data_IF_701203912478
#
_entry.id   IF_701203912478
#
_cell.length_a   1.000
_cell.length_b   1.000
_cell.length_c   1.000
_cell.angle_alpha   90.00
_cell.angle_beta   90.00
_cell.angle_gamma   90.00
#
_symmetry.space_group_name_H-M   'P 1'
#
loop_
_entity.id
_entity.type
_entity.pdbx_description
1 polymer ?
#
# COMPACT_ATOMS: atom_id res chain seq x y z
N UNK A 1 11.89 15.71 2.00
CA UNK A 1 10.55 15.36 2.66
C UNK A 1 8.90 15.47 2.16
N UNK A 2 9.00 16.57 1.65
CA UNK A 2 7.54 16.46 0.87
C UNK A 2 7.55 15.08 -0.32
N UNK A 3 8.41 14.92 -1.18
CA UNK A 3 8.29 13.59 -2.37
C UNK A 3 8.48 12.54 -2.04
N UNK A 4 9.19 12.51 -0.60
CA UNK A 4 9.52 10.93 -0.21
C UNK A 4 8.08 10.58 0.56
N UNK A 5 7.21 11.39 0.79
CA UNK A 5 5.89 11.45 1.51
C UNK A 5 4.64 11.05 0.21
N UNK A 6 5.02 11.31 -0.47
CA UNK A 6 4.49 11.38 -1.97
C UNK A 6 4.33 10.10 -2.45
N UNK A 7 5.89 9.89 -2.37
CA UNK A 7 6.28 7.99 -2.89
C UNK A 7 5.26 7.43 -2.09
N UNK A 8 5.67 7.70 -0.55
CA UNK A 8 5.12 6.51 0.28
C UNK A 8 3.39 6.96 0.13
N UNK A 9 2.39 8.07 -0.26
CA UNK A 9 1.01 7.62 -0.24
C UNK A 9 0.91 7.54 -1.52
N UNK A 10 1.86 7.18 -2.40
CA UNK A 10 1.21 6.58 -3.73
C UNK A 10 1.78 4.75 -3.59
N UNK A 11 2.68 4.61 -2.80
CA UNK A 11 2.46 3.18 -3.09
C UNK A 11 1.80 2.81 -1.91
N UNK A 12 0.92 3.12 -0.87
CA UNK A 12 -0.39 2.84 -0.21
C UNK A 12 -1.44 3.58 -0.84
N UNK A 13 -1.53 3.64 -2.04
CA UNK A 13 -2.63 4.25 -2.53
C UNK A 13 -3.55 4.72 -2.06
N UNK A 14 -2.76 5.96 -1.61
CA UNK A 14 -3.30 6.87 -0.31
C UNK A 14 -3.38 8.21 -0.95
N UNK A 15 -3.44 8.69 -2.51
CA UNK A 15 -3.41 9.60 -3.71
C UNK A 15 -4.81 9.92 -4.06
N UNK A 16 -5.94 10.40 -4.12
CA UNK A 16 -7.00 10.70 -4.40
C UNK A 16 -6.90 11.57 -5.42
N UNK A 17 -5.91 12.50 -5.53
CA UNK A 17 -6.06 13.35 -6.77
C UNK A 17 -5.32 12.56 -8.09
N UNK A 18 -5.73 12.75 -9.44
CA UNK A 18 -5.50 11.80 -10.64
C UNK A 18 -4.03 12.60 -10.92
N UNK A 19 -3.93 13.72 -11.07
CA UNK A 19 -2.92 14.95 -11.74
C UNK A 19 -1.30 14.44 -10.73
N UNK A 20 -1.64 14.22 -9.40
CA UNK A 20 -0.60 13.84 -8.49
C UNK A 20 -0.13 12.47 -8.63
N UNK A 21 -1.18 11.58 -9.08
CA UNK A 21 -1.02 9.88 -9.32
C UNK A 21 -0.55 10.18 -11.04
N UNK A 22 -0.56 10.64 -11.68
CA UNK A 22 -0.08 10.81 -12.90
C UNK A 22 1.41 11.25 -12.86
N UNK A 23 1.55 12.46 -12.10
CA UNK A 23 2.80 13.25 -12.47
C UNK A 23 3.52 11.99 -11.45
N UNK A 24 3.28 11.15 -10.27
CA UNK A 24 4.05 10.75 -9.57
C UNK A 24 4.65 8.79 -10.48
N UNK A 25 3.13 8.76 -11.81
CA UNK A 25 4.01 7.46 -12.48
C UNK A 25 5.14 8.03 -13.55
N UNK A 26 4.67 8.88 -13.96
CA UNK A 26 5.71 9.82 -14.90
C UNK A 26 7.16 9.92 -14.18
N UNK A 27 7.00 10.49 -12.65
CA UNK A 27 8.46 10.66 -12.38
C UNK A 27 9.42 9.27 -11.73
N UNK A 28 8.17 7.98 -11.64
CA UNK A 28 8.90 7.15 -11.24
C UNK A 28 9.66 6.38 -12.70
N UNK A 29 9.07 6.62 -14.05
CA UNK A 29 9.45 6.51 -15.13
C UNK A 29 10.78 6.64 -15.20
N UNK A 30 10.68 8.07 -15.29
CA UNK A 30 11.91 9.40 -15.91
C UNK A 30 13.08 9.45 -14.76
N UNK A 31 12.83 9.05 -13.48
CA UNK A 31 13.86 8.86 -12.51
C UNK A 31 14.22 8.26 -11.61
N UNK A 32 16.02 7.77 -11.81
CA UNK A 32 16.06 6.45 -11.59
C UNK A 32 16.21 6.60 -9.71
N UNK A 33 16.58 7.39 -9.58
CA UNK A 33 16.45 7.49 -8.19
C UNK A 33 14.85 7.11 -7.58
N UNK A 34 14.12 8.52 -8.11
CA UNK A 34 12.60 8.05 -7.62
C UNK A 34 12.18 6.43 -8.27
N UNK A 35 12.79 6.12 -8.92
CA UNK A 35 12.32 4.55 -9.33
C UNK A 35 12.61 3.69 -7.90
N UNK A 36 14.39 3.75 -7.39
CA UNK A 36 14.97 2.76 -6.92
C UNK A 36 14.05 3.33 -5.25
N UNK A 37 13.87 4.20 -4.68
CA UNK A 37 12.84 4.70 -3.38
C UNK A 37 11.66 3.84 -3.69
N UNK A 38 10.89 4.06 -4.70
CA UNK A 38 9.40 3.26 -4.96
C UNK A 38 9.77 1.73 -5.07
N UNK A 39 10.75 1.68 -5.33
CA UNK A 39 10.78 -0.26 -5.36
C UNK A 39 11.19 -0.83 -3.87
N UNK A 40 12.28 0.30 -3.10
CA UNK A 40 12.76 -0.20 -1.90
C UNK A 40 10.93 -0.19 -1.09
N UNK A 41 10.58 0.42 -1.14
CA UNK A 41 8.96 1.23 -0.78
C UNK A 41 8.16 -0.05 -0.19
N UNK A 42 7.97 -0.51 -2.02
CA UNK A 42 6.97 -1.39 -2.43
C UNK A 42 7.47 -2.69 -1.38
N UNK A 43 8.70 -2.95 -1.37
CA UNK A 43 8.82 -4.36 -0.84
C UNK A 43 9.04 -4.13 0.30
N UNK A 44 9.60 -3.03 1.30
CA UNK A 44 9.18 -2.98 2.41
C UNK A 44 7.48 -3.07 2.99
N UNK A 45 6.83 -2.80 2.31
CA UNK A 45 5.08 -2.99 2.27
C UNK A 45 4.70 -4.54 2.32
N UNK A 46 5.21 -5.17 1.48
CA UNK A 46 4.95 -6.50 1.23
C UNK A 46 6.07 -7.25 2.32
N UNK A 47 7.13 -6.98 2.58
CA UNK A 47 7.51 -7.71 3.94
C UNK A 47 6.79 -7.73 5.32
N UNK A 48 6.18 -6.24 5.24
CA UNK A 48 5.26 -6.06 6.67
C UNK A 48 3.91 -6.71 6.15
N UNK A 49 3.22 -6.64 5.38
CA UNK A 49 2.06 -7.38 4.75
C UNK A 49 2.13 -9.14 5.31
N UNK A 50 3.46 -9.52 4.79
CA UNK A 50 3.80 -10.59 4.76
C UNK A 50 4.03 -11.09 6.40
N UNK A 51 4.78 -10.60 7.30
CA UNK A 51 5.14 -10.71 8.59
C UNK A 51 3.69 -10.35 9.46
N UNK A 52 2.69 -9.19 8.76
CA UNK A 52 1.43 -9.63 9.62
C UNK A 52 0.11 -10.75 9.17
N UNK A 53 0.59 -10.83 8.16
CA UNK A 53 -0.30 -12.21 7.41
C UNK A 53 -0.31 -13.69 8.15
N UNK A 54 0.71 -13.70 8.68
CA UNK A 54 1.07 -14.54 9.54
C UNK A 54 0.06 -14.97 10.89
N UNK A 55 -0.61 -13.51 11.51
CA UNK A 55 -1.44 -14.01 11.85
C UNK A 55 -3.11 -14.50 11.75
N UNK A 56 -2.98 -16.08 12.21
CA UNK A 56 -3.91 -16.62 12.46
C UNK A 56 -4.94 -16.09 13.44
N UNK A 57 -6.38 -14.69 12.29
CA UNK A 57 -6.75 -14.33 13.60
C UNK A 57 -7.90 -15.97 13.56
N UNK A 58 -8.57 -15.42 15.08
CA UNK A 58 -9.14 -16.77 15.81
C UNK A 58 -10.28 -16.84 14.55
N UNK A 59 -10.73 -18.67 14.75
CA UNK A 59 -11.34 -19.25 13.74
C UNK A 59 -12.63 -18.43 14.21
N UNK A 60 -13.03 -18.23 15.33
CA UNK A 60 -13.97 -17.15 16.04
C UNK A 60 -14.54 -16.02 15.73
N UNK A 61 -13.83 -15.19 15.33
CA UNK A 61 -13.67 -13.51 14.96
C UNK A 61 -14.18 -13.88 13.18
N UNK A 62 -13.30 -14.75 12.64
CA UNK A 62 -13.91 -14.71 11.42
C UNK A 62 -15.02 -15.70 10.90
N UNK A 63 -15.50 -16.52 11.90
CA UNK A 63 -17.17 -16.14 11.96
C UNK A 63 -17.98 -15.92 12.09
N UNK A 64 -17.65 -14.52 12.97
CA UNK A 64 -18.36 -13.29 13.41
C UNK A 64 -18.28 -13.00 12.32
N UNK A 65 -17.06 -12.29 11.67
CA UNK A 65 -17.63 -11.14 10.91
C UNK A 65 -18.07 -11.81 9.10
N UNK A 66 -17.82 -13.11 9.14
CA UNK A 66 -18.58 -13.69 7.67
C UNK A 66 -20.16 -13.77 8.12
N UNK A 67 -20.55 -14.14 9.37
CA UNK A 67 -21.88 -13.78 9.87
C UNK A 67 -22.53 -12.68 9.81
N UNK A 68 -22.27 -11.47 10.00
CA UNK A 68 -22.62 -10.27 9.82
C UNK A 68 -22.33 -9.71 8.49
N UNK A 69 -21.50 -9.74 7.13
CA UNK A 69 -21.45 -9.35 6.40
C UNK A 69 -22.39 -10.54 5.67
N UNK A 70 -23.18 -11.85 5.40
CA UNK A 70 -23.71 -12.27 5.00
C UNK A 70 -25.27 -11.88 5.66
N UNK A 71 -25.26 -11.28 6.57
CA UNK A 71 -26.87 -10.22 6.70
C UNK A 71 -26.98 -9.26 6.32
N UNK A 72 -25.99 -8.22 5.54
CA UNK A 72 -26.06 -7.21 5.00
C UNK A 72 -26.26 -7.76 3.50
#
# INVERSE_FOLDING_TARGET
MELQEEITAYVDNQLHDQLITLRMRELIDLDAVIRDEFLIQKKVKILLSTRFACGCSSKRLQKKILSNISRM
#
